data_IF_929716776760
#
_entry.id   IF_929716776760
#
_cell.length_a   1.000
_cell.length_b   1.000
_cell.length_c   1.000
_cell.angle_alpha   90.00
_cell.angle_beta   90.00
_cell.angle_gamma   90.00
#
_symmetry.space_group_name_H-M   'P 1'
#
loop_
_entity.id
_entity.type
_entity.pdbx_description
1 polymer ?
#
# COMPACT_ATOMS: atom_id res chain seq x y z
N UNK A 1 45.37 8.82 11.54
CA UNK A 1 44.79 9.45 10.54
C UNK A 1 44.13 9.87 10.75
N UNK A 2 43.86 11.00 11.00
CA UNK A 2 42.62 11.89 11.52
C UNK A 2 41.24 12.21 10.76
N UNK A 3 40.04 11.15 10.66
CA UNK A 3 39.16 11.56 9.95
C UNK A 3 38.52 13.39 10.18
N UNK A 4 38.30 13.92 9.84
CA UNK A 4 37.44 15.22 9.60
C UNK A 4 36.58 15.36 9.92
N UNK A 5 35.98 15.73 10.76
CA UNK A 5 34.14 15.81 10.93
C UNK A 5 33.78 16.54 9.40
N UNK A 6 32.56 15.82 9.02
CA UNK A 6 31.98 16.15 7.48
C UNK A 6 31.17 17.55 8.50
N UNK A 7 31.38 18.72 7.70
CA UNK A 7 30.81 20.10 8.02
C UNK A 7 29.25 19.75 7.21
N UNK A 8 28.33 19.03 7.89
CA UNK A 8 26.84 19.61 7.23
C UNK A 8 26.58 21.14 7.08
N UNK A 9 27.46 21.61 6.43
CA UNK A 9 26.98 23.47 6.30
C UNK A 9 25.93 23.24 4.79
N UNK A 10 24.75 24.00 5.44
CA UNK A 10 23.77 23.87 4.24
C UNK A 10 22.72 22.76 4.18
N UNK A 11 21.63 21.88 5.33
CA UNK A 11 20.77 21.78 4.79
C UNK A 11 19.75 23.15 5.31
N UNK A 12 18.87 23.23 4.35
CA UNK A 12 17.92 24.13 4.24
C UNK A 12 17.23 23.94 5.88
N UNK A 13 17.12 24.97 6.54
CA UNK A 13 15.72 24.92 7.70
C UNK A 13 14.61 24.34 6.73
N UNK A 14 13.87 23.33 6.52
CA UNK A 14 12.72 22.76 6.31
C UNK A 14 11.88 23.91 7.62
N UNK A 15 11.38 24.69 6.60
CA UNK A 15 10.26 25.44 7.49
C UNK A 15 9.32 24.16 7.88
N UNK A 16 9.44 24.06 8.85
CA UNK A 16 8.67 23.14 9.52
C UNK A 16 6.75 24.27 9.73
N UNK A 17 6.11 23.65 8.82
CA UNK A 17 4.76 23.70 8.40
C UNK A 17 4.44 23.69 9.79
N UNK A 18 3.84 24.55 10.60
CA UNK A 18 3.28 24.40 11.73
C UNK A 18 1.93 23.58 11.73
N UNK A 19 1.89 22.23 11.72
CA UNK A 19 0.51 21.73 12.06
C UNK A 19 -0.33 22.50 12.72
N UNK A 20 -1.67 23.46 11.86
CA UNK A 20 -2.41 23.92 12.29
C UNK A 20 -3.61 22.74 12.49
N UNK A 21 -3.68 21.91 14.24
CA UNK A 21 -4.70 21.08 14.62
C UNK A 21 -5.79 21.37 14.32
N UNK A 22 -6.48 22.58 13.87
CA UNK A 22 -7.75 23.19 14.08
C UNK A 22 -7.82 22.17 12.55
N UNK A 23 -7.17 22.41 11.35
CA UNK A 23 -7.17 21.66 10.14
C UNK A 23 -7.37 19.66 10.14
N UNK A 24 -7.37 19.47 11.56
CA UNK A 24 -8.09 18.37 11.72
C UNK A 24 -9.06 17.65 12.41
N UNK A 25 -10.01 18.78 13.11
CA UNK A 25 -10.84 18.39 13.54
C UNK A 25 -12.11 18.13 12.40
N UNK A 26 -12.78 16.77 12.95
CA UNK A 26 -14.33 16.76 12.28
C UNK A 26 -15.06 17.33 13.17
N UNK A 27 -16.07 17.42 11.73
CA UNK A 27 -17.13 18.02 12.40
C UNK A 27 -18.40 17.04 12.57
N UNK A 28 -18.77 16.13 13.34
CA UNK A 28 -19.79 15.05 13.57
C UNK A 28 -21.03 15.69 12.39
N UNK A 29 -21.39 16.71 12.30
CA UNK A 29 -22.21 17.51 11.39
C UNK A 29 -22.14 17.50 10.25
N UNK A 30 -21.09 17.19 9.36
CA UNK A 30 -20.38 17.51 8.05
C UNK A 30 -21.07 16.47 7.75
N UNK A 31 -21.55 15.76 6.73
CA UNK A 31 -21.85 15.06 5.45
C UNK A 31 -20.55 14.06 4.89
N UNK A 32 -19.58 13.26 5.75
CA UNK A 32 -18.40 13.13 5.14
C UNK A 32 -18.45 11.47 4.21
N UNK A 33 -18.47 12.04 2.73
CA UNK A 33 -18.67 10.55 2.22
C UNK A 33 -17.87 9.28 2.40
N UNK A 34 -18.49 7.95 1.87
CA UNK A 34 -18.00 6.75 2.61
C UNK A 34 -16.82 6.88 1.65
N UNK A 35 -15.48 6.68 2.09
CA UNK A 35 -14.21 5.99 1.64
C UNK A 35 -14.56 5.04 0.26
N UNK A 36 -13.62 5.34 -0.74
CA UNK A 36 -13.91 4.75 -2.14
C UNK A 36 -13.37 3.27 -1.98
N UNK A 37 -13.83 1.89 -1.73
CA UNK A 37 -13.17 0.85 -2.02
C UNK A 37 -11.65 -0.01 -2.79
N UNK A 38 -10.73 0.06 -2.53
CA UNK A 38 -9.41 0.25 -3.62
C UNK A 38 -9.71 -1.10 -3.66
N UNK A 39 -9.52 -2.25 -2.64
CA UNK A 39 -9.74 -3.90 -2.82
C UNK A 39 -11.01 -4.23 -1.88
N UNK A 40 -11.39 -5.33 -2.68
CA UNK A 40 -12.63 -5.70 -1.75
C UNK A 40 -12.82 -7.09 -1.85
N UNK A 41 -13.77 -8.02 -1.60
CA UNK A 41 -14.59 -9.72 -1.59
C UNK A 41 -15.96 -9.22 -1.62
N UNK A 42 -17.04 -10.27 -1.43
CA UNK A 42 -18.39 -9.84 -1.88
C UNK A 42 -18.51 -11.38 -0.69
N UNK A 43 -20.01 -11.06 -0.15
CA UNK A 43 -20.06 -12.10 1.20
C UNK A 43 -20.93 -13.15 0.54
N UNK A 44 -21.13 -14.03 1.36
CA UNK A 44 -22.48 -15.25 0.61
C UNK A 44 -23.61 -14.44 0.14
N UNK A 45 -24.45 -13.14 0.46
CA UNK A 45 -25.23 -12.53 -0.31
C UNK A 45 -25.12 -11.96 -1.11
N UNK A 46 -23.73 -11.80 -1.69
CA UNK A 46 -23.20 -10.42 -2.90
C UNK A 46 -23.01 -9.11 -2.09
N UNK A 47 -23.03 -9.00 -1.06
CA UNK A 47 -22.62 -7.49 -0.95
C UNK A 47 -21.23 -7.50 -0.51
N UNK A 48 -21.02 -6.06 -1.11
CA UNK A 48 -19.51 -5.81 -1.52
C UNK A 48 -19.03 -5.78 0.45
N UNK A 49 -17.76 -6.35 0.47
CA UNK A 49 -16.76 -6.38 1.42
C UNK A 49 -15.85 -5.40 0.96
N UNK A 50 -15.79 -4.40 1.68
CA UNK A 50 -14.80 -3.17 1.60
C UNK A 50 -13.29 -3.89 2.57
N UNK A 51 -12.33 -4.57 1.56
CA UNK A 51 -10.61 -4.58 2.84
C UNK A 51 -9.98 -3.49 2.67
N UNK A 52 -9.86 -2.85 2.05
CA UNK A 52 -9.00 -1.41 1.98
C UNK A 52 -9.74 -0.66 0.55
N UNK A 53 -9.44 0.60 1.66
CA UNK A 53 -10.19 1.47 1.21
C UNK A 53 -9.20 3.15 0.86
N UNK A 54 -9.38 4.49 -0.03
CA UNK A 54 -8.90 5.07 0.00
C UNK A 54 -8.59 5.93 1.71
N UNK A 55 -7.65 6.88 1.87
CA UNK A 55 -7.29 7.69 2.18
C UNK A 55 -6.85 6.92 3.95
N UNK A 56 -6.95 5.74 3.95
CA UNK A 56 -6.35 4.49 5.17
C UNK A 56 -4.97 3.82 4.94
N UNK A 57 -4.38 3.53 6.05
CA UNK A 57 -3.45 2.70 6.26
C UNK A 57 -4.16 1.43 7.11
N UNK A 58 -3.67 0.32 6.02
CA UNK A 58 -3.94 -0.63 6.59
C UNK A 58 -2.71 -1.57 6.95
N UNK A 59 -2.65 -2.04 8.13
CA UNK A 59 -1.53 -2.99 8.70
C UNK A 59 -2.17 -4.98 8.60
N UNK A 60 -1.07 -5.58 8.19
CA UNK A 60 -1.04 -7.10 7.95
C UNK A 60 -0.25 -7.46 9.27
N UNK A 61 -0.90 -8.11 9.97
CA UNK A 61 0.33 -8.80 10.93
C UNK A 61 -0.15 -10.15 11.12
N UNK A 62 1.21 -10.86 11.37
CA UNK A 62 1.63 -12.53 11.73
C UNK A 62 3.12 -12.55 11.85
N UNK A 63 2.36 -14.17 12.43
CA UNK A 63 4.12 -15.01 12.99
C UNK A 63 4.71 -14.74 11.57
N UNK A 64 6.15 -15.09 11.94
CA UNK A 64 7.03 -15.60 11.36
C UNK A 64 6.82 -16.62 10.75
N UNK A 65 7.03 -17.10 8.92
CA UNK A 65 6.55 -18.00 8.16
C UNK A 65 4.91 -18.10 8.00
N UNK A 66 4.12 -17.26 8.58
CA UNK A 66 2.24 -16.71 8.33
C UNK A 66 2.10 -16.86 7.01
N UNK A 67 2.81 -16.90 5.81
CA UNK A 67 2.88 -16.63 4.21
C UNK A 67 2.63 -14.86 3.96
N UNK A 68 2.56 -14.30 4.74
CA UNK A 68 2.40 -12.73 4.80
C UNK A 68 2.62 -12.39 3.69
N UNK A 69 3.99 -12.72 3.11
CA UNK A 69 4.51 -12.29 1.45
C UNK A 69 3.66 -13.03 0.58
N UNK A 70 2.91 -14.20 0.72
CA UNK A 70 2.46 -14.83 -0.84
C UNK A 70 0.87 -14.12 -0.07
N UNK A 71 0.26 -13.86 0.59
CA UNK A 71 -0.74 -13.02 0.65
C UNK A 71 -0.62 -11.00 0.06
N UNK A 72 0.48 -10.71 0.67
CA UNK A 72 0.93 -9.43 -0.35
C UNK A 72 0.97 -9.71 -1.82
N UNK A 73 1.47 -10.50 -2.13
CA UNK A 73 0.99 -11.13 -3.51
C UNK A 73 0.20 -10.90 -3.88
N UNK A 74 -1.28 -11.25 -3.89
CA UNK A 74 -2.46 -12.29 -3.56
C UNK A 74 -3.07 -10.66 -3.72
N UNK A 75 -2.70 -9.63 -2.99
CA UNK A 75 -3.58 -8.22 -3.03
C UNK A 75 -2.92 -8.11 -3.81
N UNK A 76 -1.34 -7.74 -4.71
CA UNK A 76 -0.75 -7.29 -6.01
C UNK A 76 -1.24 -8.03 -7.47
N UNK A 77 -1.24 -8.77 -6.84
CA UNK A 77 -1.87 -9.35 -8.39
C UNK A 77 -3.39 -8.59 -8.33
N UNK A 78 -4.62 -9.01 -7.55
CA UNK A 78 -5.62 -8.20 -7.46
C UNK A 78 -5.53 -7.02 -8.08
N UNK A 79 -5.07 -6.19 -7.02
CA UNK A 79 -4.81 -4.78 -7.36
C UNK A 79 -4.50 -4.28 -8.96
N UNK A 80 -3.12 -5.17 -9.12
CA UNK A 80 -2.89 -4.67 -11.08
C UNK A 80 -3.52 -5.89 -11.90
N UNK A 81 -4.22 -6.74 -11.61
CA UNK A 81 -5.10 -7.65 -12.63
C UNK A 81 -6.76 -7.25 -12.38
N UNK A 82 -6.75 -6.55 -11.67
CA UNK A 82 -8.16 -6.43 -11.21
C UNK A 82 -9.30 -7.48 -10.31
N UNK A 83 -8.54 -8.54 -10.68
CA UNK A 83 -9.24 -9.93 -9.88
C UNK A 83 -8.12 -10.71 -9.53
N UNK A 84 -8.27 -11.51 -8.15
CA UNK A 84 -7.33 -12.52 -8.07
C UNK A 84 -8.11 -13.19 -7.05
N UNK A 85 -8.58 -14.54 -7.16
CA UNK A 85 -9.43 -15.43 -6.38
C UNK A 85 -10.43 -14.51 -5.83
N UNK A 86 -11.13 -14.86 -4.63
CA UNK A 86 -12.04 -14.08 -4.33
C UNK A 86 -11.60 -12.55 -3.93
N UNK A 87 -10.73 -11.98 -4.20
CA UNK A 87 -10.33 -10.48 -4.29
C UNK A 87 -10.42 -9.63 -5.47
N UNK A 88 -11.32 -8.67 -5.52
CA UNK A 88 -11.17 -7.79 -6.79
C UNK A 88 -11.41 -6.09 -6.32
N UNK A 89 -10.46 -6.00 -7.17
CA UNK A 89 -10.08 -4.46 -7.64
C UNK A 89 -10.68 -3.62 -8.64
N UNK A 90 -11.63 -2.78 -8.29
CA UNK A 90 -12.07 -1.40 -9.13
C UNK A 90 -11.39 -0.37 -9.05
N UNK A 91 -10.69 -0.04 -8.65
CA UNK A 91 -9.51 1.32 -8.43
C UNK A 91 -8.87 0.85 -9.72
N UNK A 92 -9.67 2.12 -10.82
CA UNK A 92 -8.25 2.19 -11.87
C UNK A 92 -6.62 3.19 -12.38
N UNK A 93 -5.91 3.75 -11.13
CA UNK A 93 -4.81 4.30 -11.14
C UNK A 93 -3.75 3.48 -11.45
N UNK A 94 -4.09 1.68 -11.39
CA UNK A 94 -2.97 0.98 -11.87
C UNK A 94 -1.70 1.10 -11.22
N UNK A 95 -1.14 1.64 -10.48
CA UNK A 95 0.36 1.57 -9.56
C UNK A 95 0.58 1.78 -8.19
N UNK A 96 1.09 0.80 -7.92
CA UNK A 96 1.40 0.36 -7.13
C UNK A 96 3.13 0.41 -6.77
N UNK A 97 3.64 0.78 -5.75
CA UNK A 97 5.00 0.76 -4.92
C UNK A 97 5.20 -0.88 -3.73
N UNK A 98 5.82 -1.10 -4.13
CA UNK A 98 6.10 -2.18 -3.00
C UNK A 98 8.16 -2.17 -2.54
N UNK A 99 7.92 -1.56 -1.40
CA UNK A 99 9.33 -1.53 -0.24
C UNK A 99 9.30 -2.47 0.20
N UNK A 100 10.20 -3.48 -0.10
CA UNK A 100 10.67 -4.61 0.82
C UNK A 100 12.06 -4.31 0.96
N UNK A 101 12.26 -4.62 2.61
CA UNK A 101 13.49 -3.85 3.52
C UNK A 101 14.18 -5.41 3.91
N UNK A 102 13.40 -6.33 3.88
CA UNK A 102 14.04 -7.62 4.28
C UNK A 102 14.41 -8.88 3.16
N UNK A 103 14.02 -8.61 1.91
CA UNK A 103 14.00 -9.38 1.62
C UNK A 103 15.97 -8.90 -0.11
N UNK A 104 15.91 -9.88 -0.41
CA UNK A 104 17.20 -9.48 -1.47
C UNK A 104 16.52 -9.32 -2.66
N UNK A 105 17.22 -8.53 -3.69
CA UNK A 105 17.01 -8.31 -5.21
C UNK A 105 16.48 -9.58 -6.08
N UNK A 106 17.06 -10.79 -5.69
CA UNK A 106 16.30 -12.04 -6.33
C UNK A 106 14.74 -12.20 -6.04
N UNK A 107 14.79 -12.52 -4.74
CA UNK A 107 13.25 -12.84 -3.94
C UNK A 107 12.47 -11.69 -4.77
N UNK A 108 12.67 -10.30 -4.49
CA UNK A 108 11.87 -9.12 -4.97
C UNK A 108 11.60 -9.48 -6.36
N UNK A 109 12.39 -9.68 -7.06
CA UNK A 109 12.38 -10.05 -8.72
C UNK A 109 11.50 -11.10 -8.96
N UNK A 110 12.01 -11.97 -8.54
CA UNK A 110 11.10 -13.04 -8.64
C UNK A 110 9.45 -12.82 -7.95
N UNK A 111 9.07 -12.12 -6.73
CA UNK A 111 7.98 -11.98 -6.96
C UNK A 111 7.50 -10.68 -7.42
N UNK A 112 8.18 -9.93 -8.08
CA UNK A 112 7.24 -9.34 -9.13
C UNK A 112 6.93 -10.06 -10.66
N UNK A 113 8.18 -10.72 -10.69
CA UNK A 113 7.61 -11.85 -12.07
C UNK A 113 6.30 -12.66 -11.86
N UNK A 114 5.89 -12.93 -10.88
CA UNK A 114 4.36 -13.69 -10.26
C UNK A 114 3.72 -12.88 -10.58
N UNK A 115 3.51 -11.60 -9.89
CA UNK A 115 2.48 -10.91 -9.93
C UNK A 115 2.60 -10.14 -11.24
N UNK A 116 3.37 -9.99 -12.15
CA UNK A 116 3.37 -10.17 -13.83
C UNK A 116 2.63 -10.95 -14.13
N UNK A 117 2.83 -12.53 -14.47
CA UNK A 117 2.33 -13.65 -14.80
C UNK A 117 0.81 -13.54 -14.80
N UNK A 118 0.69 -13.67 -13.03
CA UNK A 118 -0.54 -14.11 -12.42
C UNK A 118 -1.78 -12.19 -12.66
N UNK A 119 -1.34 -11.72 -12.83
CA UNK A 119 -1.98 -10.40 -13.07
C UNK A 119 -1.98 -10.10 -14.44
N UNK A 120 -1.68 -10.55 -15.49
CA UNK A 120 -1.86 -10.46 -16.76
C UNK A 120 -1.50 -9.45 -17.28
N UNK A 121 -0.96 -7.99 -16.76
CA UNK A 121 -0.12 -7.10 -17.38
C UNK A 121 1.34 -7.56 -17.42
N UNK A 122 1.95 -6.70 -18.22
CA UNK A 122 3.02 -6.42 -18.35
C UNK A 122 3.57 -4.79 -17.03
N UNK A 123 3.93 -5.32 -16.24
CA UNK A 123 5.25 -4.37 -15.49
C UNK A 123 5.36 -4.28 -15.76
N UNK A 124 6.21 -3.05 -16.81
CA UNK A 124 7.57 -2.37 -16.47
C UNK A 124 8.34 -2.03 -15.91
#
# INVERSE_FOLDING_TARGET
>A
MLIEPIKLNNVPEAECDVLNLEDFKINPDEDIPEPIPILHTWDERGSLLPIFTEDNISMIQGKAKSRKSTFIRAISTAVMGGKFGMLECTYRRNRMAIFDTEQGAYHCSRAVRQIKQLSGRNVD
#
